data_IF_596893140956
#
_entry.id   IF_596893140956
#
_cell.length_a   1.000
_cell.length_b   1.000
_cell.length_c   1.000
_cell.angle_alpha   90.00
_cell.angle_beta   90.00
_cell.angle_gamma   90.00
#
_symmetry.space_group_name_H-M   'P 1'
#
loop_
_entity.id
_entity.type
_entity.pdbx_description
1 polymer ?
#
# COMPACT_ATOMS: atom_id res chain seq x y z
N UNK A 1 2.22 9.37 -16.77
CA UNK A 1 2.77 8.06 -15.97
C UNK A 1 3.80 7.37 -16.18
N UNK A 2 3.57 6.45 -17.50
CA UNK A 2 4.68 5.38 -18.17
C UNK A 2 5.48 6.79 -19.04
N UNK A 3 5.37 7.87 -19.29
CA UNK A 3 6.55 8.32 -20.30
C UNK A 3 7.23 8.98 -18.89
N UNK A 4 6.87 9.32 -17.57
CA UNK A 4 7.49 10.10 -16.63
C UNK A 4 8.52 8.87 -16.23
N UNK A 5 7.96 7.86 -16.02
CA UNK A 5 9.11 6.77 -15.71
C UNK A 5 9.94 6.18 -16.66
N UNK A 6 9.98 6.10 -17.57
CA UNK A 6 10.76 5.92 -19.03
C UNK A 6 11.57 7.04 -19.30
N UNK A 7 11.42 8.53 -19.28
CA UNK A 7 12.22 9.63 -19.09
C UNK A 7 13.65 9.70 -17.81
N UNK A 8 12.39 9.51 -16.34
CA UNK A 8 13.09 8.95 -15.79
C UNK A 8 14.24 8.22 -15.00
N UNK A 9 14.12 7.21 -15.65
CA UNK A 9 14.86 5.23 -15.69
C UNK A 9 15.74 6.00 -16.53
N UNK A 10 15.50 6.46 -17.95
CA UNK A 10 16.58 7.18 -19.13
C UNK A 10 18.02 7.96 -18.44
N UNK A 11 17.11 8.82 -17.41
CA UNK A 11 18.06 10.01 -17.03
C UNK A 11 18.64 9.57 -15.81
N UNK A 12 18.47 8.27 -15.15
CA UNK A 12 18.75 7.83 -14.08
C UNK A 12 20.46 6.57 -14.90
N UNK A 13 19.77 5.88 -15.93
CA UNK A 13 20.13 5.24 -16.28
C UNK A 13 22.56 5.74 -17.43
N UNK A 14 21.84 6.89 -17.76
CA UNK A 14 22.96 7.93 -18.25
C UNK A 14 23.63 8.02 -17.14
N UNK A 15 23.68 8.35 -16.03
CA UNK A 15 24.53 8.66 -15.12
C UNK A 15 25.36 7.49 -14.09
N UNK A 16 24.39 6.24 -14.04
CA UNK A 16 25.07 5.08 -13.54
C UNK A 16 24.34 4.06 -14.70
N UNK A 17 25.56 3.32 -15.22
CA UNK A 17 25.23 1.81 -15.93
C UNK A 17 24.53 0.72 -14.93
N UNK A 18 25.38 0.64 -13.52
CA UNK A 18 24.24 -0.12 -12.63
C UNK A 18 22.90 0.00 -12.50
N UNK A 19 22.08 0.85 -12.47
CA UNK A 19 20.93 1.48 -12.29
C UNK A 19 20.09 0.14 -13.10
N UNK A 20 20.18 -0.37 -14.47
CA UNK A 20 19.54 -1.78 -14.80
C UNK A 20 20.25 -3.05 -14.09
N UNK A 21 21.34 -3.45 -13.02
CA UNK A 21 21.68 -4.36 -12.95
C UNK A 21 20.77 -5.49 -12.34
N UNK A 22 20.93 -6.36 -12.22
CA UNK A 22 19.82 -7.65 -11.72
C UNK A 22 19.52 -7.20 -10.16
N UNK A 23 20.65 -6.64 -9.48
CA UNK A 23 20.72 -6.42 -8.16
C UNK A 23 19.26 -5.84 -7.92
N UNK A 24 19.79 -4.36 -8.78
CA UNK A 24 19.10 -3.10 -8.32
C UNK A 24 17.28 -3.42 -8.79
N UNK A 25 17.22 -4.27 -10.17
CA UNK A 25 15.57 -4.95 -10.47
C UNK A 25 15.16 -5.55 -9.40
N UNK A 26 15.82 -6.13 -8.98
CA UNK A 26 15.32 -7.26 -7.79
C UNK A 26 14.84 -6.35 -6.34
N UNK A 27 15.73 -5.70 -6.29
CA UNK A 27 15.74 -4.29 -5.17
C UNK A 27 14.35 -3.70 -5.44
N UNK A 28 14.13 -2.51 -6.70
CA UNK A 28 13.39 -2.24 -6.67
C UNK A 28 12.02 -2.46 -6.63
N UNK A 29 12.03 -3.63 -7.53
CA UNK A 29 10.65 -4.67 -7.86
C UNK A 29 10.20 -5.07 -6.62
N UNK A 30 11.00 -5.66 -5.65
CA UNK A 30 10.47 -5.69 -4.43
C UNK A 30 10.06 -4.83 -3.33
N UNK A 31 10.66 -4.06 -3.59
CA UNK A 31 10.05 -2.34 -2.87
C UNK A 31 8.73 -2.09 -3.53
N UNK A 32 8.32 -2.09 -5.01
CA UNK A 32 7.27 -1.98 -5.52
C UNK A 32 6.69 -2.86 -4.88
N UNK A 33 6.86 -4.20 -5.16
CA UNK A 33 5.77 -5.29 -4.28
C UNK A 33 4.93 -4.73 -3.02
N UNK A 34 5.99 -4.38 -2.14
CA UNK A 34 5.34 -3.69 -1.09
C UNK A 34 4.75 -2.53 -0.75
N UNK A 35 5.08 -1.75 -1.92
CA UNK A 35 4.44 -0.63 -1.86
C UNK A 35 2.58 -0.85 -2.57
N UNK A 36 3.18 -1.77 -3.11
CA UNK A 36 2.05 -1.44 -4.24
C UNK A 36 1.17 -2.38 -3.69
N UNK A 37 1.40 -3.55 -3.07
CA UNK A 37 0.11 -4.02 -2.55
C UNK A 37 -0.81 -3.24 -1.36
N UNK A 38 0.08 -2.85 -0.45
CA UNK A 38 -0.56 -1.41 0.40
C UNK A 38 -0.90 -0.37 -0.32
N UNK A 39 -1.01 0.21 -1.61
CA UNK A 39 -1.16 0.75 -2.46
C UNK A 39 -2.94 0.48 -3.26
N UNK A 40 -2.94 -0.68 -3.51
CA UNK A 40 -3.92 -1.64 -3.67
C UNK A 40 -5.39 -1.60 -2.73
N UNK A 41 -4.82 -1.76 -1.46
CA UNK A 41 -5.72 -1.28 0.01
C UNK A 41 -5.85 0.07 -0.17
N UNK A 42 -5.16 0.99 -0.24
CA UNK A 42 -5.76 2.49 0.05
C UNK A 42 -6.30 2.93 -1.12
N UNK A 43 -6.42 2.34 -2.67
CA UNK A 43 -7.24 2.38 -3.63
C UNK A 43 -8.68 2.29 -3.36
N UNK A 44 -8.99 1.00 -2.60
CA UNK A 44 -10.12 0.44 -2.46
C UNK A 44 -11.10 1.54 -1.22
N UNK A 45 -10.17 1.80 -0.35
CA UNK A 45 -10.72 3.04 0.38
C UNK A 45 -11.04 4.87 0.03
N UNK A 46 -9.95 4.94 -0.73
CA UNK A 46 -9.60 6.23 -1.70
C UNK A 46 -11.31 6.21 -2.31
N UNK A 47 -11.57 5.04 -2.75
CA UNK A 47 -12.62 4.58 -3.98
C UNK A 47 -14.43 4.75 -3.23
N UNK A 48 -14.25 4.70 -1.67
CA UNK A 48 -15.16 5.17 -1.20
C UNK A 48 -15.38 6.46 -0.72
N UNK A 49 -14.32 6.99 -0.62
CA UNK A 49 -13.97 9.22 -0.47
C UNK A 49 -13.32 8.78 1.07
N UNK A 50 -12.87 7.95 1.54
CA UNK A 50 -12.18 7.55 2.91
C UNK A 50 -10.47 7.68 2.42
N UNK A 51 -9.40 8.00 3.64
CA UNK A 51 -8.23 7.90 3.76
C UNK A 51 -7.70 6.86 4.87
N UNK A 52 -7.43 5.96 4.84
CA UNK A 52 -6.89 5.23 5.43
C UNK A 52 -5.55 5.75 6.00
N UNK A 53 -5.27 6.42 6.78
CA UNK A 53 -3.57 6.54 7.29
C UNK A 53 -2.64 5.28 8.36
N UNK A 54 -3.99 4.27 8.42
CA UNK A 54 -3.28 3.70 9.27
C UNK A 54 -2.31 2.46 8.84
N UNK A 55 -2.88 2.53 7.48
CA UNK A 55 -1.87 1.64 6.30
C UNK A 55 -0.38 1.51 6.46
N UNK A 56 0.18 2.25 7.09
CA UNK A 56 1.68 2.19 7.23
C UNK A 56 2.27 1.64 8.64
N UNK A 57 1.65 2.47 9.76
CA UNK A 57 1.82 1.98 11.07
C UNK A 57 1.23 -0.06 11.05
N UNK A 58 0.02 -0.33 10.12
CA UNK A 58 -0.32 -1.66 10.15
C UNK A 58 0.74 -2.16 9.52
N UNK A 59 1.54 -2.25 8.53
CA UNK A 59 2.58 -2.68 7.90
C UNK A 59 3.63 -3.26 8.76
N UNK A 60 4.15 -2.02 9.70
CA UNK A 60 5.26 -2.18 10.63
C UNK A 60 4.37 -3.49 11.54
N UNK A 61 3.26 -2.72 12.29
CA UNK A 61 3.15 -3.68 13.54
C UNK A 61 2.95 -5.26 12.56
N UNK A 62 2.15 -5.70 11.71
CA UNK A 62 2.67 -6.95 10.85
C UNK A 62 3.77 -7.52 11.00
N UNK A 63 5.04 -6.75 10.76
CA UNK A 63 6.01 -7.22 10.34
C UNK A 63 6.63 -7.44 11.97
N UNK A 64 5.86 -6.55 13.52
CA UNK A 64 6.45 -7.26 14.82
C UNK A 64 5.40 -8.23 14.57
N UNK A 65 4.31 -8.41 14.96
CA UNK A 65 3.66 -9.71 15.15
C UNK A 65 4.42 -10.64 14.33
N UNK A 66 4.67 -10.76 13.24
CA UNK A 66 5.35 -12.14 12.59
C UNK A 66 7.01 -12.44 13.04
N UNK A 67 7.83 -11.12 13.36
CA UNK A 67 9.10 -11.57 14.32
C UNK A 67 9.14 -12.52 15.46
N UNK A 68 7.90 -12.67 15.94
CA UNK A 68 7.35 -13.41 17.52
C UNK A 68 7.53 -14.79 17.07
N UNK A 69 6.90 -15.40 15.66
CA UNK A 69 6.49 -16.79 15.05
C UNK A 69 7.19 -16.83 14.08
N UNK A 70 8.11 -16.05 12.81
CA UNK A 70 8.69 -16.56 11.95
C UNK A 70 10.05 -16.43 12.41
N UNK A 71 10.55 -16.97 13.23
CA UNK A 71 11.98 -17.00 13.55
C UNK A 71 12.66 -18.47 13.83
N UNK A 72 14.19 -18.38 13.39
CA UNK A 72 14.84 -19.68 13.86
C UNK A 72 14.71 -20.56 15.00
N UNK A 73 14.04 -21.98 14.41
CA UNK A 73 14.39 -22.48 15.74
C UNK A 73 12.44 -23.35 15.70
N UNK A 74 11.67 -22.15 16.02
CA UNK A 74 10.37 -22.70 15.77
C UNK A 74 10.08 -23.40 14.65
N UNK A 75 8.57 -24.40 15.11
CA UNK A 75 8.18 -25.28 14.10
C UNK A 75 7.51 -25.22 13.06
N UNK A 76 7.35 -25.87 12.31
CA UNK A 76 6.52 -25.39 10.63
C UNK A 76 4.84 -24.57 11.05
N UNK A 77 4.49 -25.35 12.20
CA UNK A 77 2.90 -25.17 12.86
C UNK A 77 2.99 -23.88 13.43
N UNK A 78 3.84 -23.36 14.10
CA UNK A 78 4.04 -22.07 14.89
C UNK A 78 4.39 -20.95 13.73
N UNK A 79 5.47 -20.97 13.09
CA UNK A 79 5.46 -20.54 11.59
C UNK A 79 4.10 -20.01 10.80
N UNK A 80 3.06 -21.10 10.34
CA UNK A 80 1.88 -20.96 10.11
C UNK A 80 1.02 -20.10 10.85
N UNK A 81 0.82 -20.50 12.16
CA UNK A 81 0.23 -19.69 13.30
C UNK A 81 0.56 -17.81 13.22
N UNK A 82 2.00 -17.92 12.97
CA UNK A 82 2.61 -16.19 12.90
C UNK A 82 1.95 -15.52 11.69
N UNK A 83 1.61 -16.20 10.44
CA UNK A 83 1.16 -16.08 9.38
C UNK A 83 -0.33 -15.76 9.23
N UNK A 84 -1.09 -16.35 10.26
CA UNK A 84 -2.54 -16.74 10.31
C UNK A 84 -2.71 -15.48 11.52
N UNK A 85 -1.69 -15.19 12.72
CA UNK A 85 -2.10 -13.92 13.33
C UNK A 85 -1.67 -12.56 12.78
N UNK A 86 -0.83 -12.42 11.95
CA UNK A 86 -0.40 -11.24 10.97
C UNK A 86 -2.02 -11.18 10.45
N UNK A 87 -2.68 -11.85 9.45
CA UNK A 87 -4.28 -12.12 8.77
C UNK A 87 -5.17 -11.54 9.75
N UNK A 88 -5.25 -12.17 11.20
CA UNK A 88 -6.13 -11.84 11.57
C UNK A 88 -6.06 -10.52 12.04
N UNK A 89 -4.80 -9.94 12.92
CA UNK A 89 -4.26 -8.64 12.97
C UNK A 89 -4.79 -7.30 12.32
N UNK A 90 -4.36 -7.77 10.61
CA UNK A 90 -5.07 -7.14 9.65
C UNK A 90 -6.21 -7.24 9.78
N UNK A 91 -7.57 -8.53 9.55
CA UNK A 91 -8.97 -8.23 9.72
C UNK A 91 -9.94 -7.33 10.55
N UNK A 92 -8.56 -7.68 11.78
CA UNK A 92 -9.24 -6.51 13.15
C UNK A 92 -9.35 -5.69 12.99
N UNK A 93 -8.05 -4.85 12.38
CA UNK A 93 -7.88 -3.32 12.26
C UNK A 93 -8.41 -2.98 11.21
N UNK A 94 -8.93 -3.66 10.38
CA UNK A 94 -9.80 -3.24 9.41
C UNK A 94 -11.12 -3.15 9.42
N UNK A 95 -11.51 -4.66 10.56
CA UNK A 95 -13.14 -4.38 10.63
C UNK A 95 -13.49 -2.73 11.91
N UNK A 96 -12.00 -2.76 12.85
CA UNK A 96 -12.02 -1.58 13.82
C UNK A 96 -12.43 -0.21 12.38
N UNK A 97 -11.67 0.31 12.23
CA UNK A 97 -11.73 1.15 11.40
C UNK A 97 -13.34 1.06 10.13
N UNK A 98 -13.23 0.00 9.70
CA UNK A 98 -15.03 0.34 8.96
C UNK A 98 -15.95 0.79 9.98
N UNK A 99 -15.30 -0.10 11.29
CA UNK A 99 -16.84 0.29 11.85
C UNK A 99 -16.49 1.34 12.60
N UNK A 100 -15.69 1.84 13.00
CA UNK A 100 -15.86 3.34 13.66
C UNK A 100 -15.96 4.56 12.62
N UNK A 101 -16.22 4.05 11.63
CA UNK A 101 -16.58 5.27 10.54
C UNK A 101 -17.68 4.72 10.28
N UNK A 102 -18.47 3.97 10.11
CA UNK A 102 -19.68 3.26 10.27
C UNK A 102 -21.01 3.75 11.22
N UNK A 103 -20.52 2.78 11.97
CA UNK A 103 -21.10 3.07 13.21
C UNK A 103 -21.18 4.03 14.05
N UNK A 104 -20.01 4.36 14.46
CA UNK A 104 -19.34 5.43 15.20
C UNK A 104 -19.40 6.64 14.79
N UNK A 105 -19.70 6.81 13.55
CA UNK A 105 -19.66 7.81 12.84
C UNK A 105 -18.71 8.52 12.85
N UNK A 106 -17.29 8.18 13.14
CA UNK A 106 -16.07 8.94 12.98
C UNK A 106 -15.99 9.17 11.28
N UNK A 107 -15.16 10.45 11.32
CA UNK A 107 -14.56 10.37 10.13
C UNK A 107 -13.46 9.68 9.85
N UNK A 108 -13.31 9.62 8.86
CA UNK A 108 -12.16 8.27 7.86
C UNK A 108 -10.47 8.96 8.45
N UNK A 109 -10.28 10.07 8.75
CA UNK A 109 -9.28 10.44 8.95
C UNK A 109 -9.22 9.94 9.95
N UNK A 110 -9.80 10.49 10.93
CA UNK A 110 -10.22 10.57 12.43
C UNK A 110 -9.77 9.31 12.84
N UNK A 111 -11.00 8.44 12.38
CA UNK A 111 -10.90 6.86 12.85
C UNK A 111 -9.32 6.40 13.20
N UNK A 112 -8.78 6.77 11.21
CA UNK A 112 -7.75 5.59 11.17
C UNK A 112 -6.31 6.44 11.23
N UNK A 113 -6.43 7.75 12.13
CA UNK A 113 -5.40 8.52 12.93
C UNK A 113 -5.46 7.81 14.66
N UNK A 114 -6.54 7.78 14.58
CA UNK A 114 -6.64 6.64 16.04
C UNK A 114 -5.81 5.22 16.07
N UNK A 115 -6.08 4.84 14.85
CA UNK A 115 -5.72 3.40 14.65
C UNK A 115 -3.86 3.61 14.50
N UNK A 116 -3.64 4.78 13.45
CA UNK A 116 -2.46 5.03 13.06
C UNK A 116 -1.33 5.02 14.53
N UNK A 117 -1.88 5.76 15.67
CA UNK A 117 -0.98 6.27 16.53
C UNK A 117 -0.94 5.42 17.73
N UNK A 118 -2.26 4.34 17.81
CA UNK A 118 -2.68 2.88 18.19
C UNK A 118 -1.61 1.91 17.91
N UNK A 119 -1.81 1.72 16.70
CA UNK A 119 -0.17 0.46 15.83
C UNK A 119 0.68 0.80 16.30
N UNK A 120 0.73 1.94 15.90
CA UNK A 120 2.46 2.56 16.48
C UNK A 120 2.87 2.26 17.62
N UNK A 121 1.84 2.76 18.93
CA UNK A 121 2.35 2.70 20.60
C UNK A 121 2.27 1.02 20.45
N UNK A 122 1.42 0.51 19.88
CA UNK A 122 1.34 -0.85 20.41
C UNK A 122 2.27 -2.00 19.60
N UNK A 123 3.37 -1.53 18.36
CA UNK A 123 4.43 -2.00 17.76
C UNK A 123 5.17 -1.74 18.87
N UNK A 124 5.53 -0.53 19.30
CA UNK A 124 6.50 -0.42 20.68
C UNK A 124 6.29 -1.11 21.62
N UNK A 125 5.65 -1.34 22.31
CA UNK A 125 4.83 -1.74 23.32
C UNK A 125 5.04 -3.86 23.23
N UNK A 126 5.37 -4.17 22.06
CA UNK A 126 5.49 -5.55 21.36
C UNK A 126 6.89 -5.81 21.76
N UNK A 127 7.22 -4.81 20.83
CA UNK A 127 9.00 -4.65 20.82
C UNK A 127 9.74 -2.75 21.08
N UNK A 128 9.92 -2.89 21.74
CA UNK A 128 11.05 -1.49 22.36
C UNK A 128 12.21 -1.07 21.55
N UNK A 129 12.50 -2.09 20.69
CA UNK A 129 13.71 -2.24 20.01
C UNK A 129 13.80 -3.22 18.82
N UNK A 130 14.41 -3.24 17.45
CA UNK A 130 14.75 -4.52 17.02
C UNK A 130 15.29 -5.51 17.25
N UNK A 131 13.94 -6.35 17.08
CA UNK A 131 14.39 -7.91 17.24
C UNK A 131 13.55 -8.66 16.85
N UNK A 132 13.88 -10.36 16.96
CA UNK A 132 13.18 -11.25 16.79
C UNK A 132 13.40 -11.57 14.96
N UNK A 133 14.81 -11.56 14.51
CA UNK A 133 15.50 -11.76 13.62
C UNK A 133 14.23 -13.48 12.70
N UNK A 134 13.89 -12.93 11.62
CA UNK A 134 13.22 -13.85 10.39
C UNK A 134 13.98 -14.78 9.88
N UNK A 135 13.36 -15.92 10.31
CA UNK A 135 14.28 -17.06 9.75
C UNK A 135 15.04 -17.33 8.16
N UNK A 136 15.91 -17.68 7.99
CA UNK A 136 16.61 -17.36 6.52
C UNK A 136 16.13 -18.61 5.68
N UNK A 137 15.17 -19.27 6.55
CA UNK A 137 14.11 -20.26 5.17
C UNK A 137 12.61 -19.09 4.83
N UNK A 138 12.41 -18.73 5.89
CA UNK A 138 11.22 -17.40 5.13
C UNK A 138 11.62 -16.57 4.19
N UNK A 139 12.46 -16.00 4.75
CA UNK A 139 13.05 -14.85 4.14
C UNK A 139 13.08 -15.31 2.61
N UNK A 140 14.11 -16.28 2.64
CA UNK A 140 14.32 -16.72 1.03
C UNK A 140 13.23 -17.50 0.04
N UNK A 141 11.91 -18.21 1.18
CA UNK A 141 10.71 -18.48 0.26
C UNK A 141 9.91 -17.63 -0.26
N UNK A 142 10.22 -16.02 0.68
CA UNK A 142 9.12 -15.21 0.09
C UNK A 142 10.08 -14.24 -1.00
N UNK A 143 11.54 -14.47 -1.45
CA UNK A 143 12.46 -13.86 -1.85
C UNK A 143 12.97 -14.57 -2.77
N UNK A 144 12.01 -15.43 -3.45
CA UNK A 144 12.29 -15.90 -4.89
C UNK A 144 12.10 -15.23 -5.91
N UNK A 145 12.78 -15.36 -6.93
CA UNK A 145 12.71 -14.50 -8.26
C UNK A 145 12.84 -15.35 -9.51
N UNK A 146 12.05 -15.10 -10.43
CA UNK A 146 12.65 -15.31 -11.95
C UNK A 146 13.33 -14.41 -12.44
N UNK A 147 14.74 -15.10 -13.01
CA UNK A 147 15.76 -13.97 -13.30
C UNK A 147 15.99 -12.66 -12.43
N UNK A 148 15.28 -11.65 -12.52
CA UNK A 148 15.71 -10.35 -11.76
C UNK A 148 14.65 -9.92 -10.96
N UNK A 149 13.69 -10.66 -11.53
CA UNK A 149 12.07 -10.71 -11.52
C UNK A 149 11.64 -11.16 -10.68
N UNK A 150 11.35 -10.79 -8.92
CA UNK A 150 10.42 -11.27 -7.69
C UNK A 150 9.27 -11.98 -8.15
N UNK A 151 8.97 -12.91 -7.60
CA UNK A 151 7.90 -13.65 -7.52
C UNK A 151 7.08 -12.34 -6.87
N UNK A 152 7.19 -12.36 -5.68
CA UNK A 152 6.45 -10.61 -5.22
C UNK A 152 5.73 -9.83 -5.63
N UNK A 153 6.82 -9.55 -6.99
CA UNK A 153 6.24 -8.08 -7.97
C UNK A 153 5.46 -9.08 -9.07
N UNK A 154 5.43 -10.21 -9.59
CA UNK A 154 4.70 -10.83 -10.53
C UNK A 154 3.23 -11.07 -10.09
N UNK A 155 2.89 -11.74 -8.59
CA UNK A 155 1.72 -11.78 -7.67
C UNK A 155 1.01 -10.53 -7.71
N UNK A 156 1.79 -9.40 -7.42
CA UNK A 156 0.95 -8.11 -7.40
C UNK A 156 0.59 -7.14 -8.57
N UNK A 157 1.45 -7.81 -9.76
CA UNK A 157 0.93 -7.79 -11.03
C UNK A 157 -0.47 -8.41 -11.06
N UNK A 158 -0.48 -9.41 -10.93
CA UNK A 158 -1.82 -10.33 -11.43
C UNK A 158 -2.33 -9.83 -10.39
N UNK A 159 -2.35 -10.01 -8.93
CA UNK A 159 -3.41 -9.33 -8.03
C UNK A 159 -3.82 -7.71 -8.71
N UNK A 160 -3.06 -6.79 -9.22
CA UNK A 160 -3.83 -5.50 -9.56
C UNK A 160 -4.15 -5.98 -10.87
N UNK A 161 -4.26 -6.60 -11.64
CA UNK A 161 -5.13 -6.87 -12.88
C UNK A 161 -6.17 -7.51 -13.04
N UNK A 162 -6.57 -8.46 -11.80
CA UNK A 162 -7.73 -9.12 -11.01
C UNK A 162 -8.41 -8.09 -10.04
N UNK A 163 -7.82 -7.36 -9.75
CA UNK A 163 -8.34 -5.87 -9.02
C UNK A 163 -8.86 -4.80 -9.71
N UNK A 164 -8.64 -4.54 -10.98
CA UNK A 164 -9.11 -3.60 -12.30
C UNK A 164 -10.39 -4.75 -12.90
N UNK A 165 -10.18 -5.80 -13.45
CA UNK A 165 -11.22 -6.21 -13.58
C UNK A 165 -12.40 -6.86 -12.68
N UNK A 166 -12.40 -6.78 -11.39
CA UNK A 166 -13.13 -6.97 -10.78
C UNK A 166 -14.04 -5.44 -10.66
N UNK A 167 -13.26 -4.31 -10.12
CA UNK A 167 -13.91 -2.81 -10.67
C UNK A 167 -14.34 -2.79 -11.60
N UNK A 168 -14.37 -3.21 -12.80
CA UNK A 168 -14.99 -3.16 -14.04
C UNK A 168 -16.18 -4.01 -13.93
N UNK A 169 -15.81 -5.27 -13.82
CA UNK A 169 -17.06 -6.55 -14.37
C UNK A 169 -17.82 -6.60 -13.02
N UNK A 170 -17.65 -6.96 -11.81
CA UNK A 170 -18.29 -7.44 -10.78
C UNK A 170 -19.40 -6.82 -10.05
N UNK A 171 -20.11 -7.32 -9.01
CA UNK A 171 -21.37 -6.37 -8.60
C UNK A 171 -20.46 -5.62 -7.35
N UNK A 172 -19.32 -5.83 -6.90
CA UNK A 172 -18.51 -5.11 -6.06
C UNK A 172 -18.16 -4.01 -6.50
N UNK A 173 -17.45 -4.19 -7.34
CA UNK A 173 -16.71 -3.50 -8.03
C UNK A 173 -17.77 -2.05 -8.26
N UNK A 174 -19.13 -2.22 -8.86
CA UNK A 174 -20.17 -1.36 -8.92
C UNK A 174 -20.83 -0.54 -7.77
N UNK A 175 -20.69 -1.57 -6.74
CA UNK A 175 -21.27 -1.19 -5.33
C UNK A 175 -19.91 -0.20 -4.92
N UNK A 176 -18.76 -0.32 -4.99
CA UNK A 176 -17.60 -0.04 -4.41
C UNK A 176 -17.39 1.61 -5.20
N UNK A 177 -18.30 1.85 -6.74
CA UNK A 177 -18.11 3.17 -7.29
C UNK A 177 -19.21 3.61 -6.49
N UNK A 178 -20.73 3.49 -6.85
CA UNK A 178 -21.78 3.98 -6.60
C UNK A 178 -21.76 4.31 -5.09
N UNK A 179 -21.13 3.78 -4.14
CA UNK A 179 -21.08 4.28 -2.28
C UNK A 179 -20.07 5.56 -2.07
N UNK A 180 -18.85 5.41 -3.32
CA UNK A 180 -18.05 6.57 -2.85
C UNK A 180 -18.41 7.70 -4.17
N UNK A 181 -19.27 7.61 -5.38
CA UNK A 181 -19.80 8.88 -5.47
C UNK A 181 -20.86 9.28 -5.64
N UNK A 182 -21.88 8.63 -4.55
CA UNK A 182 -23.06 9.25 -4.06
C UNK A 182 -23.91 8.21 -2.74
N UNK A 183 -23.28 8.32 -2.02
CA UNK A 183 -23.86 7.61 -0.78
C UNK A 183 -25.49 7.33 -0.96
N UNK A 184 -26.20 8.39 -0.84
CA UNK A 184 -27.11 8.65 -0.60
C UNK A 184 -28.32 8.05 -1.60
N UNK A 185 -27.85 8.01 -3.03
CA UNK A 185 -28.51 7.54 -4.02
C UNK A 185 -28.11 6.04 -3.95
N UNK A 186 -26.91 5.33 -3.65
CA UNK A 186 -26.27 4.10 -3.74
C UNK A 186 -27.83 3.54 -2.58
N UNK A 187 -27.89 4.39 -1.54
CA UNK A 187 -28.53 3.66 -0.71
C UNK A 187 -30.23 3.46 -0.96
N UNK A 188 -30.64 4.57 -1.94
CA UNK A 188 -32.07 4.44 -2.59
C UNK A 188 -31.65 3.40 -3.89
N UNK A 189 -30.70 2.87 -4.25
CA UNK A 189 -31.00 1.88 -4.83
C UNK A 189 -30.55 0.58 -4.28
N UNK A 190 -30.82 0.38 -2.76
CA UNK A 190 -30.81 -0.79 -1.95
C UNK A 190 -29.43 -1.18 -2.14
N UNK A 191 -28.35 -1.00 -2.34
CA UNK A 191 -27.04 -1.26 -1.85
C UNK A 191 -26.53 -0.93 -0.31
N UNK A 192 -25.85 -2.10 0.30
CA UNK A 192 -25.92 -2.55 1.71
C UNK A 192 -24.71 -1.83 2.00
N UNK A 193 -24.63 -0.56 2.15
CA UNK A 193 -23.40 0.75 2.17
C UNK A 193 -22.64 0.38 3.41
N UNK A 194 -23.31 -0.47 4.63
CA UNK A 194 -22.70 -0.61 5.41
C UNK A 194 -21.79 -1.90 5.55
N UNK A 195 -22.19 -2.89 5.01
CA UNK A 195 -20.93 -4.20 4.38
C UNK A 195 -20.45 -3.54 3.60
N UNK A 196 -20.78 -2.56 2.72
CA UNK A 196 -19.75 -2.51 1.49
C UNK A 196 -18.29 -1.49 1.99
N UNK A 197 -18.99 -0.54 3.32
CA UNK A 197 -17.62 0.34 3.60
C UNK A 197 -16.65 -0.74 4.70
N UNK A 198 -17.19 -1.39 5.42
CA UNK A 198 -16.92 -2.19 6.50
C UNK A 198 -15.86 -2.69 5.60
N UNK A 199 -16.26 -3.90 4.35
CA UNK A 199 -15.82 -5.10 3.79
C UNK A 199 -14.50 -4.42 3.23
N UNK A 200 -14.47 -3.05 2.70
CA UNK A 200 -13.45 -2.63 1.74
C UNK A 200 -12.15 -2.03 3.09
N UNK A 201 -12.78 -1.58 4.07
CA UNK A 201 -11.68 -1.51 5.18
C UNK A 201 -10.62 -2.65 5.24
N UNK A 202 -11.41 -3.87 5.80
CA UNK A 202 -11.02 -5.43 5.97
C UNK A 202 -9.91 -5.95 4.77
N UNK A 203 -10.99 -5.85 3.02
CA UNK A 203 -10.04 -5.94 2.23
C UNK A 203 -8.58 -4.86 2.26
N UNK A 204 -8.63 -3.63 2.57
CA UNK A 204 -7.58 -3.06 2.49
C UNK A 204 -7.08 -3.87 3.73
N UNK A 205 -7.09 -3.39 4.76
CA UNK A 205 -5.87 -4.08 5.74
C UNK A 205 -5.62 -5.81 5.45
N UNK A 206 -6.12 -6.17 4.41
CA UNK A 206 -5.83 -7.68 4.19
C UNK A 206 -4.37 -7.45 3.47
N UNK A 207 -4.82 -6.68 1.93
CA UNK A 207 -4.01 -5.73 1.33
C UNK A 207 -2.48 -5.69 2.23
N UNK A 208 -2.42 -4.61 3.20
CA UNK A 208 -1.64 -4.28 3.73
C UNK A 208 -0.82 -5.65 4.36
N UNK A 209 -1.52 -6.68 5.09
CA UNK A 209 -0.54 -7.72 5.38
C UNK A 209 -0.01 -8.84 4.46
N UNK A 210 -0.76 -8.96 2.93
CA UNK A 210 0.63 -9.45 1.84
C UNK A 210 1.54 -7.77 1.76
N UNK A 211 1.34 -7.03 1.99
CA UNK A 211 2.57 -5.83 1.41
C UNK A 211 3.52 -6.35 2.71
N UNK A 212 2.79 -6.19 4.09
CA UNK A 212 3.67 -6.74 5.36
C UNK A 212 4.56 -7.64 5.11
N UNK A 213 4.44 -9.15 4.49
CA UNK A 213 4.78 -10.44 3.87
C UNK A 213 6.20 -9.86 3.27
N UNK A 214 6.14 -9.08 2.18
CA UNK A 214 7.39 -8.80 1.28
C UNK A 214 8.17 -7.60 2.16
N UNK A 215 7.45 -6.88 3.05
CA UNK A 215 8.39 -5.97 3.70
C UNK A 215 9.01 -6.88 5.08
N UNK A 216 8.58 -7.71 5.61
CA UNK A 216 9.36 -8.68 6.81
C UNK A 216 10.51 -9.32 6.06
N UNK A 217 10.31 -9.84 4.43
CA UNK A 217 11.13 -10.22 4.05
C UNK A 217 12.51 -9.42 3.61
N UNK A 218 12.23 -8.26 3.22
CA UNK A 218 13.34 -7.53 3.06
C UNK A 218 13.92 -6.50 4.12
N UNK A 219 13.28 -6.70 5.63
CA UNK A 219 13.68 -6.23 6.63
C UNK A 219 15.12 -7.16 7.58
N UNK A 220 13.72 -8.52 7.40
CA UNK A 220 14.69 -9.57 7.88
C UNK A 220 14.46 -9.28 9.50
N UNK A 221 13.65 -8.67 10.02
CA UNK A 221 13.92 -8.44 11.37
C UNK A 221 12.44 -7.38 12.06
N UNK A 222 11.87 -7.49 13.29
CA UNK A 222 10.65 -7.25 13.62
C UNK A 222 11.43 -5.92 13.94
N UNK A 223 11.15 -4.53 13.24
CA UNK A 223 11.57 -2.97 13.77
C UNK A 223 10.21 -2.32 13.92
N UNK A 224 9.82 -1.96 15.50
CA UNK A 224 8.74 -1.21 15.47
C UNK A 224 8.86 0.16 14.71
N UNK A 225 9.96 0.60 14.79
CA UNK A 225 10.47 2.15 13.68
C UNK A 225 9.51 2.16 12.14
N UNK A 226 9.36 0.64 11.67
CA UNK A 226 9.86 0.68 10.56
C UNK A 226 7.89 0.42 9.83
N UNK A 227 7.23 0.79 8.35
CA UNK A 227 6.09 0.95 7.90
C UNK A 227 5.36 2.19 8.11
N UNK A 228 5.78 3.64 8.49
CA UNK A 228 5.36 4.78 8.89
C UNK A 228 5.68 5.42 7.55
N UNK A 229 6.55 5.08 6.52
CA UNK A 229 6.51 5.87 5.59
C UNK A 229 5.31 5.61 4.24
N UNK A 230 5.16 4.59 4.45
CA UNK A 230 4.26 3.51 3.56
C UNK A 230 2.85 4.46 3.43
N UNK A 231 2.44 4.97 4.82
CA UNK A 231 1.13 5.59 4.86
C UNK A 231 1.22 7.30 3.55
N UNK A 232 2.33 7.61 3.69
CA UNK A 232 1.89 8.77 2.55
C UNK A 232 2.87 8.66 1.42
N UNK A 233 3.61 7.36 1.23
CA UNK A 233 3.51 6.52 0.07
C UNK A 233 2.42 6.01 -1.05
N UNK A 234 1.79 5.46 -0.08
CA UNK A 234 1.04 4.46 -0.80
C UNK A 234 -0.28 5.64 -1.29
N UNK A 235 -0.65 7.10 -0.47
CA UNK A 235 -1.69 7.94 -0.72
C UNK A 235 -1.21 8.60 -1.76
N UNK A 236 0.11 8.75 -2.40
CA UNK A 236 1.25 9.33 -3.15
C UNK A 236 0.99 8.31 -4.66
N UNK A 237 1.27 7.23 -4.24
CA UNK A 237 0.92 5.79 -5.37
C UNK A 237 -0.36 6.04 -5.89
N UNK A 238 -1.28 5.80 -5.19
CA UNK A 238 -2.83 6.14 -5.69
C UNK A 238 -3.11 7.12 -6.25
N UNK A 239 -3.10 8.38 -5.50
CA UNK A 239 -2.91 9.98 -6.13
C UNK A 239 -2.88 10.29 -7.62
N UNK A 240 -1.35 9.28 -7.82
CA UNK A 240 -0.84 9.64 -8.96
C UNK A 240 -1.32 8.45 -10.33
N UNK A 241 -1.49 7.54 -9.04
CA UNK A 241 -2.13 6.61 -10.44
C UNK A 241 -3.69 7.38 -10.71
N UNK A 242 -3.99 7.95 -10.61
CA UNK A 242 -5.65 8.84 -11.09
C UNK A 242 -6.82 8.35 -10.57
N UNK A 243 -6.99 7.76 -9.49
CA UNK A 243 -7.68 7.76 -8.16
C UNK A 243 -7.92 9.10 -7.47
N UNK A 244 -9.12 9.34 -7.31
CA UNK A 244 -10.20 10.31 -6.94
C UNK A 244 -10.20 10.63 -5.74
N UNK A 245 -9.92 11.31 -4.55
CA UNK A 245 -9.50 11.69 -3.48
C UNK A 245 -11.11 11.95 -2.48
N UNK A 246 -12.31 12.47 -3.70
CA UNK A 246 -13.37 12.27 -3.58
C UNK A 246 -14.25 11.23 -3.95
N UNK A 247 -13.52 9.96 -3.79
CA UNK A 247 -13.98 8.29 -4.25
C UNK A 247 -14.76 8.58 -5.43
N UNK A 248 -15.36 7.34 -5.54
CA UNK A 248 -16.31 6.93 -7.19
C UNK A 248 -15.70 6.44 -8.11
N UNK A 249 -14.14 6.87 -8.52
CA UNK A 249 -13.39 7.37 -9.52
C UNK A 249 -11.55 6.39 -9.09
N UNK A 250 -11.22 5.46 -10.00
CA UNK A 250 -9.60 5.17 -9.79
C UNK A 250 -9.00 3.59 -10.42
N UNK A 251 -8.21 3.19 -10.09
CA UNK A 251 -7.69 2.28 -10.91
C UNK A 251 -6.74 1.76 -10.49
N UNK A 252 -6.31 -0.15 -10.07
CA UNK A 252 -5.81 -0.18 -9.52
C UNK A 252 -4.42 -0.43 -10.67
N UNK A 253 -4.48 -0.70 -11.78
CA UNK A 253 -3.16 -0.47 -12.78
C UNK A 253 -2.67 0.83 -12.76
N UNK A 254 -3.42 1.89 -12.50
CA UNK A 254 -2.90 3.59 -12.51
C UNK A 254 -1.91 2.96 -11.00
N UNK A 255 -2.45 2.62 -9.80
CA UNK A 255 -2.02 2.60 -8.83
C UNK A 255 -0.38 1.45 -9.00
N UNK A 256 -0.59 0.63 -9.89
CA UNK A 256 0.76 -0.08 -9.50
C UNK A 256 1.85 0.50 -10.61
N UNK A 257 1.52 1.72 -11.62
CA UNK A 257 2.34 2.70 -12.01
C UNK A 257 2.95 3.55 -10.83
N UNK A 258 1.70 3.81 -9.92
CA UNK A 258 2.16 5.05 -9.33
C UNK A 258 2.95 4.73 -8.56
N UNK A 259 3.07 3.32 -7.51
CA UNK A 259 3.76 2.76 -6.89
C UNK A 259 5.26 2.40 -7.47
N UNK A 260 5.64 1.93 -8.81
CA UNK A 260 6.52 2.13 -9.58
C UNK A 260 7.35 3.36 -9.44
N UNK A 261 6.64 4.47 -9.58
CA UNK A 261 7.20 5.83 -9.72
C UNK A 261 7.23 6.34 -8.51
N UNK A 262 6.97 5.96 -7.42
CA UNK A 262 6.97 6.48 -5.80
C UNK A 262 8.88 5.76 -5.60
N UNK A 263 8.94 4.17 -6.02
CA UNK A 263 10.01 3.70 -5.49
C UNK A 263 11.17 4.13 -6.62
N UNK A 264 10.96 4.20 -7.70
CA UNK A 264 11.90 4.80 -8.46
C UNK A 264 12.62 6.20 -8.60
N UNK A 265 11.57 7.12 -7.66
CA UNK A 265 12.08 8.36 -7.52
C UNK A 265 13.21 8.13 -5.87
N UNK A 266 12.36 7.19 -5.12
CA UNK A 266 13.38 6.35 -4.04
C UNK A 266 14.85 6.00 -4.52
N UNK A 267 14.71 5.44 -5.79
CA UNK A 267 15.90 5.00 -6.30
C UNK A 267 16.88 5.88 -6.20
N UNK A 268 16.17 7.07 -7.25
CA UNK A 268 17.06 7.68 -7.75
C UNK A 268 17.77 8.86 -7.07
N UNK A 269 17.19 9.01 -6.00
CA UNK A 269 17.68 9.74 -4.79
C UNK A 269 19.04 8.77 -4.34
N UNK A 270 19.02 7.68 -4.27
CA UNK A 270 20.42 6.91 -3.89
C UNK A 270 21.63 6.67 -5.08
N UNK A 271 20.93 6.50 -6.64
CA UNK A 271 21.88 6.79 -7.45
C UNK A 271 22.82 7.78 -7.98
N UNK A 272 21.84 8.76 -7.39
CA UNK A 272 22.60 10.60 -7.64
C UNK A 272 23.35 11.09 -6.49
N UNK A 273 23.34 10.05 -5.52
CA UNK A 273 23.65 10.33 -4.00
C UNK A 273 23.56 11.75 -3.54
N UNK A 274 22.35 11.77 -3.24
CA UNK A 274 21.03 12.31 -2.54
C UNK A 274 21.08 12.23 -1.04
N UNK A 275 20.47 12.93 -0.60
CA UNK A 275 20.55 12.46 0.93
C UNK A 275 18.97 12.33 0.92
N UNK A 276 18.10 11.23 1.83
CA UNK A 276 17.12 10.66 2.35
C UNK A 276 16.27 11.61 1.89
N UNK A 277 16.73 13.43 2.70
CA UNK A 277 15.53 14.02 2.88
C UNK A 277 15.32 15.04 1.33
N UNK A 278 15.67 14.43 0.59
CA UNK A 278 15.27 14.74 -1.02
C UNK A 278 14.31 13.83 -1.74
N UNK A 279 14.13 12.59 -0.19
CA UNK A 279 13.07 11.79 -1.32
C UNK A 279 11.73 12.33 -0.43
N UNK A 280 11.71 12.92 0.83
CA UNK A 280 10.43 13.17 1.28
C UNK A 280 9.95 14.71 0.04
N UNK A 281 11.11 15.79 -0.22
CA UNK A 281 10.96 16.86 -1.50
C UNK A 281 10.33 16.14 -2.70
N UNK A 282 10.63 14.99 -3.34
CA UNK A 282 10.47 15.31 -4.37
C UNK A 282 8.94 14.33 -4.25
N UNK A 283 8.73 13.37 -2.96
CA UNK A 283 6.69 12.83 -2.82
C UNK A 283 6.08 14.03 -3.08
N UNK A 284 6.70 14.94 -2.18
CA UNK A 284 5.81 16.34 -2.06
C UNK A 284 5.75 17.32 -3.10
N UNK A 285 6.65 17.08 -4.63
CA UNK A 285 6.34 18.10 -5.34
C UNK A 285 5.77 17.27 -6.27
N UNK A 286 5.87 15.66 -6.37
CA UNK A 286 4.77 14.69 -7.33
C UNK A 286 3.38 14.61 -6.53
N UNK A 287 2.98 14.62 -5.43
CA UNK A 287 1.54 14.87 -5.30
C UNK A 287 1.40 16.25 -5.49
N UNK A 288 1.78 17.29 -5.12
CA UNK A 288 1.59 18.54 -5.53
C UNK A 288 1.50 19.13 -7.09
N UNK A 289 2.20 18.39 -7.80
CA UNK A 289 1.86 17.80 -9.31
C UNK A 289 0.93 17.51 -10.07
N UNK A 290 0.63 16.35 -9.06
CA UNK A 290 -0.63 15.43 -9.48
C UNK A 290 -2.25 16.09 -9.25
N UNK A 291 -1.92 17.11 -7.86
CA UNK A 291 -2.97 17.92 -7.41
C UNK A 291 -3.38 19.07 -8.22
N UNK A 292 -2.22 19.72 -8.88
CA UNK A 292 -2.63 20.75 -9.73
C UNK A 292 -3.11 20.23 -11.03
N UNK A 293 -2.39 18.96 -11.92
CA UNK A 293 -3.13 19.00 -13.23
C UNK A 293 -4.36 18.19 -12.91
N UNK A 294 -4.50 17.74 -11.97
CA UNK A 294 -6.41 17.03 -11.59
C UNK A 294 -6.84 18.24 -11.33
N UNK A 295 -6.98 19.24 -10.70
CA UNK A 295 -7.58 20.64 -10.83
C UNK A 295 -8.04 21.12 -12.07
N UNK A 296 -7.05 21.14 -13.25
CA UNK A 296 -6.88 22.36 -14.22
C UNK A 296 -7.77 20.99 -15.01
N UNK A 297 -7.51 19.84 -15.30
CA UNK A 297 -8.24 18.86 -15.90
C UNK A 297 -9.74 19.14 -15.64
N UNK A 298 -10.10 18.96 -14.09
CA UNK A 298 -11.27 18.87 -13.60
C UNK A 298 -11.76 20.40 -14.29
N UNK A 299 -11.49 21.70 -13.88
CA UNK A 299 -11.93 23.16 -14.44
C UNK A 299 -12.18 23.09 -15.92
N UNK A 300 -11.45 22.44 -16.95
CA UNK A 300 -12.22 22.32 -18.26
C UNK A 300 -13.27 21.54 -18.38
N UNK A 301 -13.42 20.21 -17.62
CA UNK A 301 -14.60 19.91 -17.53
C UNK A 301 -15.48 19.82 -17.30
N UNK A 302 -15.74 21.73 -16.57
CA UNK A 302 -17.12 22.24 -15.68
C UNK A 302 -17.13 23.32 -16.89
N UNK A 303 -15.97 23.41 -17.63
CA UNK A 303 -16.46 24.66 -18.42
C UNK A 303 -17.39 23.98 -20.12
N UNK A 304 -17.34 22.73 -20.14
CA UNK A 304 -17.99 22.18 -21.21
C UNK A 304 -18.91 21.49 -21.09
#
# INVERSE_FOLDING_TARGET
LAAVILTLGGYILSTNDRYLSAFNITSVLSLVAALGFISIGQTAVLMLGGIDLSVGPLAGFLVVVGSFFLIDGKTPGVMILGFLAMAAAAAVVGLVNGSLVRFAKFTPVAATLTLFIGLQGLSFVLRDRPGGFISGDITRAIQVKLGPVPWSFIILVVISVLMELALRKTSWGRQLRAVGSNEDSARRLGIGIDRTSVGVYVTAALFVFLGAIVLLAQLGIGDPSQGLGYTLSSITAVVLGGTSLLGGRGTFVGTLFGAFLIVQVQNATVFLGLSQTYQFLFQGLLIMSAAIIYSQVRGLRREI
#
